data_IF_998540599192
#
_entry.id   IF_998540599192
#
_cell.length_a   1.000
_cell.length_b   1.000
_cell.length_c   1.000
_cell.angle_alpha   90.00
_cell.angle_beta   90.00
_cell.angle_gamma   90.00
#
_symmetry.space_group_name_H-M   'P 1'
#
loop_
_entity.id
_entity.type
_entity.pdbx_description
1 polymer ?
#
# COMPACT_ATOMS: atom_id res chain seq x y z
N UNK A 1 -2.42 -7.95 8.07
CA UNK A 1 -3.25 -7.70 7.60
C UNK A 1 -4.27 -6.77 8.97
N UNK A 2 -3.71 -6.79 10.15
CA UNK A 2 -4.24 -5.76 10.95
C UNK A 2 -3.53 -4.77 11.05
N UNK A 3 -2.44 -4.47 10.60
CA UNK A 3 -2.47 -2.85 10.08
C UNK A 3 -3.08 -1.86 9.06
N UNK A 4 -3.74 -2.92 8.26
CA UNK A 4 -5.04 -2.56 7.26
C UNK A 4 -5.91 -2.23 7.67
N UNK A 5 -6.45 -2.75 8.56
CA UNK A 5 -7.82 -3.16 9.41
C UNK A 5 -7.75 -1.66 10.29
N UNK A 6 -6.58 -1.57 10.74
CA UNK A 6 -6.42 -0.33 11.85
C UNK A 6 -6.21 0.62 11.15
N UNK A 7 -5.88 1.02 10.29
CA UNK A 7 -5.28 2.16 9.00
C UNK A 7 -6.93 2.83 8.79
N UNK A 8 -7.59 1.45 8.08
CA UNK A 8 -9.16 1.82 7.91
C UNK A 8 -9.62 2.52 8.89
N UNK A 9 -9.43 2.01 10.17
CA UNK A 9 -10.31 2.67 11.21
C UNK A 9 -9.79 3.95 11.65
N UNK A 10 -8.62 4.51 11.44
CA UNK A 10 -8.34 5.21 12.12
C UNK A 10 -8.66 5.98 10.73
N UNK A 11 -8.59 6.14 9.51
CA UNK A 11 -9.07 6.78 8.56
C UNK A 11 -10.70 6.75 8.22
N UNK A 12 -11.75 6.43 9.30
CA UNK A 12 -13.01 7.01 9.61
C UNK A 12 -12.86 8.23 9.72
N UNK A 13 -12.60 9.25 9.80
CA UNK A 13 -12.30 10.51 10.13
C UNK A 13 -12.38 11.33 8.76
N UNK A 14 -11.82 10.90 8.01
CA UNK A 14 -10.99 11.51 6.36
C UNK A 14 -12.30 11.81 5.24
N UNK A 15 -12.86 12.98 4.57
CA UNK A 15 -13.86 12.88 3.91
C UNK A 15 -13.16 12.07 2.64
N UNK A 16 -12.95 11.45 2.67
CA UNK A 16 -12.51 10.12 1.39
C UNK A 16 -12.81 8.99 1.54
N UNK A 17 -13.22 8.37 0.57
CA UNK A 17 -13.66 6.99 0.40
C UNK A 17 -12.34 6.36 0.40
N UNK A 18 -11.97 4.90 1.19
CA UNK A 18 -11.22 3.68 1.41
C UNK A 18 -11.49 2.87 0.60
N UNK A 19 -10.82 2.28 -0.72
CA UNK A 19 -11.02 1.55 -1.75
C UNK A 19 -9.77 0.19 -1.84
N UNK A 20 -10.02 -0.90 -1.24
CA UNK A 20 -9.24 -1.67 -1.44
C UNK A 20 -8.97 -2.30 -2.72
N UNK A 21 -7.54 -2.71 -3.37
CA UNK A 21 -7.71 -3.37 -4.53
C UNK A 21 -6.23 -4.35 -4.12
N UNK A 22 -6.56 -5.45 -5.42
CA UNK A 22 -5.11 -6.05 -4.99
C UNK A 22 -5.06 -6.97 -6.48
N UNK A 23 -3.83 -7.62 -6.60
CA UNK A 23 -3.18 -8.03 -7.93
C UNK A 23 -3.98 -9.46 -7.69
N UNK A 24 -3.96 -9.88 -9.52
CA UNK A 24 -5.03 -11.12 -9.03
C UNK A 24 -4.61 -12.79 -9.10
N UNK A 25 -3.47 -12.60 -8.32
CA UNK A 25 -3.09 -14.05 -7.60
C UNK A 25 -3.83 -14.12 -6.37
N UNK A 26 -4.23 -16.11 -6.41
CA UNK A 26 -4.41 -15.89 -5.78
C UNK A 26 -4.18 -15.97 -3.91
N UNK A 27 -3.44 -15.65 -3.65
CA UNK A 27 -2.81 -15.30 -2.54
C UNK A 27 -3.46 -13.94 -2.05
N UNK A 28 -2.73 -13.27 -2.98
CA UNK A 28 -3.43 -11.26 -3.09
C UNK A 28 -4.59 -11.43 -2.62
N UNK A 29 -5.55 -12.17 -3.58
CA UNK A 29 -7.13 -12.51 -3.57
C UNK A 29 -7.51 -12.83 -2.27
N UNK A 30 -6.99 -13.80 -1.78
CA UNK A 30 -6.72 -13.80 -0.13
C UNK A 30 -6.76 -12.99 0.86
N UNK A 31 -5.67 -12.56 0.89
CA UNK A 31 -5.51 -11.27 1.87
C UNK A 31 -6.50 -10.24 1.37
N UNK A 32 -7.40 -9.53 0.36
CA UNK A 32 -7.69 -8.57 0.03
C UNK A 32 -9.10 -9.58 0.76
N UNK A 33 -9.92 -10.61 0.83
CA UNK A 33 -11.21 -11.16 1.34
C UNK A 33 -10.71 -11.08 2.62
N UNK A 34 -9.64 -11.54 3.50
CA UNK A 34 -9.68 -11.33 4.57
C UNK A 34 -9.70 -10.27 5.85
N UNK A 35 -9.17 -8.89 4.22
CA UNK A 35 -8.93 -7.65 4.92
C UNK A 35 -11.00 -7.51 5.03
N UNK A 36 -11.26 -7.45 4.02
CA UNK A 36 -12.84 -7.25 4.08
C UNK A 36 -13.92 -7.44 4.84
N UNK A 37 -13.28 -9.35 5.10
CA UNK A 37 -14.00 -10.00 6.21
C UNK A 37 -14.03 -9.44 7.80
N UNK A 38 -12.58 -8.91 8.12
CA UNK A 38 -12.23 -7.64 9.03
C UNK A 38 -13.01 -6.77 9.33
N UNK A 39 -13.68 -5.75 7.75
CA UNK A 39 -13.97 -4.84 7.85
C UNK A 39 -15.09 -4.59 6.71
N UNK A 40 -16.23 -5.21 7.47
CA UNK A 40 -17.66 -5.24 6.48
C UNK A 40 -18.41 -4.24 5.47
N UNK A 41 -17.79 -2.84 6.01
CA UNK A 41 -17.85 -1.66 5.35
C UNK A 41 -16.65 -1.25 4.52
N UNK A 42 -15.90 -2.06 4.20
CA UNK A 42 -14.56 -1.63 3.32
C UNK A 42 -15.44 -1.88 1.80
N UNK A 43 -14.79 -1.03 0.87
CA UNK A 43 -15.28 -1.47 -0.37
C UNK A 43 -13.78 -2.37 -1.09
N UNK A 44 -14.33 -3.31 -1.76
CA UNK A 44 -13.15 -3.35 -2.41
C UNK A 44 -13.64 -3.88 -4.51
N UNK A 45 -12.38 -3.68 -4.72
CA UNK A 45 -12.48 -3.95 -6.16
C UNK A 45 -11.29 -5.21 -6.44
N UNK A 46 -12.14 -6.92 -6.54
CA UNK A 46 -12.01 -8.08 -6.09
C UNK A 46 -10.82 -7.95 -7.82
N UNK A 47 -11.58 -7.70 -8.85
CA UNK A 47 -10.80 -8.08 -9.74
C UNK A 47 -10.19 -7.00 -10.50
N UNK A 48 -8.99 -6.67 -11.09
CA UNK A 48 -8.66 -5.40 -12.50
C UNK A 48 -8.09 -6.55 -13.62
N UNK A 49 -9.03 -6.51 -14.56
CA UNK A 49 -8.85 -7.43 -15.48
C UNK A 49 -7.52 -6.79 -16.17
N UNK A 50 -6.65 -5.89 -16.15
CA UNK A 50 -5.36 -5.82 -17.06
C UNK A 50 -4.91 -4.31 -16.29
N UNK A 51 -3.76 -4.39 -16.99
CA UNK A 51 -2.94 -2.95 -16.21
C UNK A 51 -3.58 -1.57 -16.57
N UNK A 52 -4.20 -1.45 -17.58
CA UNK A 52 -4.99 0.07 -18.67
C UNK A 52 -6.12 -0.05 -17.12
N UNK A 53 -6.55 -1.03 -16.99
CA UNK A 53 -7.77 -0.96 -16.20
C UNK A 53 -7.53 -0.28 -14.52
N UNK A 54 -6.25 -0.69 -13.77
CA UNK A 54 -5.32 -0.19 -12.86
C UNK A 54 -5.10 1.08 -12.74
N UNK A 55 -4.50 1.19 -14.29
CA UNK A 55 -3.93 2.74 -14.35
C UNK A 55 -4.87 3.45 -14.52
N UNK A 56 -6.15 3.10 -14.98
CA UNK A 56 -7.36 3.96 -14.99
C UNK A 56 -7.98 4.17 -13.59
N UNK A 57 -8.12 3.56 -12.61
CA UNK A 57 -8.65 3.09 -11.25
C UNK A 57 -7.30 3.92 -10.61
N UNK A 58 -5.93 4.08 -10.75
CA UNK A 58 -5.10 5.00 -9.86
C UNK A 58 -4.76 6.17 -10.26
N UNK A 59 -5.65 6.66 -12.16
CA UNK A 59 -5.67 7.78 -12.13
C UNK A 59 -6.88 8.95 -11.49
N UNK A 60 -7.98 7.94 -11.14
CA UNK A 60 -9.09 8.38 -10.48
C UNK A 60 -8.80 8.48 -8.84
N UNK A 61 -7.96 7.88 -8.24
CA UNK A 61 -7.36 7.85 -6.53
C UNK A 61 -6.76 9.60 -6.65
N UNK A 62 -7.08 9.88 -5.65
CA UNK A 62 -6.22 11.54 -4.70
C UNK A 62 -5.55 11.00 -3.92
N UNK A 63 -5.37 9.48 -3.70
CA UNK A 63 -3.91 9.34 -3.09
C UNK A 63 -3.93 7.86 -3.15
N UNK A 64 -2.49 7.34 -3.66
CA UNK A 64 -2.04 5.95 -3.01
C UNK A 64 -1.77 5.14 -2.02
N UNK A 65 -2.18 4.23 -1.36
CA UNK A 65 -1.29 3.59 -0.49
C UNK A 65 -0.82 2.10 -0.65
N UNK A 66 0.58 2.27 -0.70
CA UNK A 66 0.65 0.60 -1.20
C UNK A 66 2.08 0.69 -0.95
N UNK A 67 2.61 -0.85 -0.68
CA UNK A 67 4.06 -1.40 -0.71
C UNK A 67 4.65 -1.21 -1.75
N UNK A 68 5.76 -1.66 -1.74
CA UNK A 68 6.94 -1.51 -2.68
C UNK A 68 6.59 -2.63 -3.79
N UNK A 69 5.58 -2.17 -4.82
CA UNK A 69 5.52 -3.24 -5.66
C UNK A 69 5.04 -2.32 -7.04
N UNK A 70 4.85 -2.71 -7.71
CA UNK A 70 4.61 -1.77 -9.47
C UNK A 70 3.58 -0.61 -9.58
N UNK A 71 2.62 -1.01 -8.56
CA UNK A 71 1.62 0.17 -8.51
C UNK A 71 1.79 1.72 -7.30
N UNK A 72 3.22 1.54 -6.78
CA UNK A 72 3.59 2.63 -6.57
C UNK A 72 4.42 3.53 -7.52
N UNK A 73 4.82 2.80 -8.68
CA UNK A 73 5.18 3.35 -9.91
C UNK A 73 4.08 3.60 -10.68
N UNK A 74 3.53 3.25 -11.14
CA UNK A 74 2.14 3.44 -11.47
C UNK A 74 1.39 4.95 -11.35
N UNK A 75 1.12 5.16 -9.89
CA UNK A 75 0.97 6.15 -9.44
C UNK A 75 1.59 7.63 -9.89
N UNK A 76 3.32 7.07 -8.97
CA UNK A 76 4.31 8.70 -9.51
C UNK A 76 4.03 8.89 -11.09
N UNK A 77 4.11 8.06 -12.25
CA UNK A 77 4.26 8.00 -13.63
C UNK A 77 2.51 8.95 -13.72
N UNK A 78 1.69 8.42 -13.23
CA UNK A 78 0.37 9.06 -13.58
C UNK A 78 0.34 10.95 -12.90
N UNK A 79 1.02 10.98 -12.22
CA UNK A 79 1.22 12.48 -11.17
C UNK A 79 0.29 12.14 -9.86
N UNK A 80 -0.02 10.89 -9.35
CA UNK A 80 -1.20 10.53 -8.36
C UNK A 80 -0.28 10.54 -6.86
N UNK A 81 -0.41 11.31 -5.99
CA UNK A 81 -0.05 11.71 -4.84
C UNK A 81 0.20 9.94 -4.06
N UNK A 82 1.35 9.32 -3.51
CA UNK A 82 1.22 7.96 -2.90
C UNK A 82 1.81 8.19 -1.40
N UNK A 83 1.22 6.79 -0.70
CA UNK A 83 2.11 6.33 0.45
C UNK A 83 2.61 5.47 0.27
N UNK A 84 4.31 5.12 0.36
CA UNK A 84 4.64 3.56 -0.09
C UNK A 84 5.52 3.34 1.16
N UNK A 85 5.39 1.35 1.34
CA UNK A 85 6.18 1.21 2.22
C UNK A 85 7.78 0.56 1.83
N UNK A 86 8.29 0.67 2.35
CA UNK A 86 9.85 -0.23 2.31
C UNK A 86 10.11 -1.09 3.45
N UNK A 87 10.53 -2.01 3.07
CA UNK A 87 11.12 -2.79 4.05
C UNK A 87 13.00 -3.39 3.19
N UNK A 88 12.95 -4.71 3.05
CA UNK A 88 14.16 -4.93 2.31
C UNK A 88 14.70 -4.69 1.12
N UNK A 89 13.90 -4.31 0.22
CA UNK A 89 14.03 -3.78 -0.85
C UNK A 89 15.20 -2.51 -0.53
N UNK A 90 15.76 -2.19 -1.34
CA UNK A 90 17.25 -0.61 -1.70
C UNK A 90 16.14 0.47 -1.87
N UNK A 91 15.56 1.42 -0.89
CA UNK A 91 14.76 2.51 -1.41
C UNK A 91 15.59 3.37 -1.99
N UNK A 92 17.00 3.74 -2.24
CA UNK A 92 17.72 4.29 -3.40
C UNK A 92 17.57 3.93 -4.93
N UNK A 93 17.21 2.97 -4.87
CA UNK A 93 16.87 2.03 -6.60
C UNK A 93 15.78 2.38 -6.56
N UNK A 94 14.77 1.97 -5.57
CA UNK A 94 13.23 1.37 -5.92
C UNK A 94 12.46 2.78 -6.15
N UNK A 95 12.82 3.95 -5.31
CA UNK A 95 12.02 4.37 -4.78
C UNK A 95 11.29 5.37 -5.88
N UNK A 96 9.93 5.30 -6.00
CA UNK A 96 9.30 6.42 -7.10
C UNK A 96 9.35 7.91 -7.72
N UNK A 97 9.73 8.24 -8.49
CA UNK A 97 9.88 9.38 -8.89
C UNK A 97 8.49 10.76 -9.03
N UNK A 98 7.97 10.91 -7.83
CA UNK A 98 7.06 11.77 -8.22
C UNK A 98 6.27 12.50 -7.04
N UNK A 99 5.48 12.82 -6.79
CA UNK A 99 4.10 13.23 -5.65
C UNK A 99 3.97 12.37 -4.52
N UNK A 100 5.04 11.95 -3.57
CA UNK A 100 4.50 11.06 -2.56
C UNK A 100 5.40 10.89 -1.34
N UNK A 101 4.89 9.86 -0.76
CA UNK A 101 5.77 9.65 1.02
C UNK A 101 5.76 8.13 1.37
N UNK A 102 7.35 8.20 0.84
CA UNK A 102 8.07 6.99 1.59
C UNK A 102 8.45 6.52 3.05
N UNK A 103 7.81 5.86 3.42
CA UNK A 103 7.87 4.76 4.67
C UNK A 103 8.95 3.66 4.90
N UNK A 104 10.05 3.94 5.37
CA UNK A 104 11.16 2.77 5.40
C UNK A 104 10.46 2.02 7.12
N UNK A 105 11.04 0.69 6.65
CA UNK A 105 10.99 -0.19 8.00
C UNK A 105 12.13 0.14 8.71
N UNK A 106 12.34 0.35 9.95
CA UNK A 106 14.11 0.88 10.77
C UNK A 106 14.46 -0.38 10.68
N UNK A 107 15.93 -0.49 10.66
CA UNK A 107 16.87 -1.72 11.00
C UNK A 107 16.20 -3.07 10.41
N UNK A 108 15.82 -3.07 9.06
CA UNK A 108 15.65 -4.27 8.49
C UNK A 108 17.11 -5.73 8.37
N UNK A 109 16.79 -6.52 8.73
CA UNK A 109 18.16 -7.43 8.67
C UNK A 109 18.14 -7.98 7.10
N UNK A 110 17.26 -8.00 6.61
CA UNK A 110 17.01 -8.38 4.67
C UNK A 110 17.51 -7.26 4.43
N UNK A 111 17.48 -6.14 4.23
CA UNK A 111 18.45 -5.11 3.46
C UNK A 111 19.00 -5.55 2.11
N UNK A 112 18.55 -4.66 0.84
CA UNK A 112 19.33 -5.58 -0.43
C UNK A 112 19.10 -6.47 -0.41
N UNK A 113 18.43 -7.73 0.06
CA UNK A 113 17.98 -9.52 0.10
C UNK A 113 16.46 -9.71 0.18
N UNK A 114 15.43 -8.70 -0.57
CA UNK A 114 14.29 -8.90 -0.26
C UNK A 114 13.72 -10.51 -0.68
N UNK A 115 14.72 -11.41 -1.62
CA UNK A 115 14.03 -12.52 -1.70
C UNK A 115 14.67 -13.42 -0.87
N UNK A 116 15.85 -13.24 -0.06
CA UNK A 116 15.88 -13.77 1.18
C UNK A 116 15.26 -14.05 2.54
N UNK A 117 14.23 -13.01 2.68
CA UNK A 117 13.55 -12.58 3.89
C UNK A 117 12.58 -13.85 4.09
N UNK A 118 12.74 -14.75 5.44
CA UNK A 118 12.06 -15.78 5.47
C UNK A 118 11.97 -15.67 7.03
N UNK A 119 11.73 -14.42 7.68
CA UNK A 119 11.05 -13.53 8.90
C UNK A 119 9.92 -13.92 8.76
N UNK A 120 9.30 -14.71 10.25
CA UNK A 120 8.17 -14.61 10.74
C UNK A 120 7.17 -13.37 11.08
N UNK A 121 8.30 -12.59 12.00
CA UNK A 121 7.86 -11.22 11.84
C UNK A 121 8.67 -10.09 10.98
N UNK A 122 7.54 -9.67 9.65
CA UNK A 122 8.21 -9.13 8.58
C UNK A 122 8.62 -7.78 9.36
N UNK A 123 9.53 -7.27 8.70
CA UNK A 123 9.92 -5.86 8.97
C UNK A 123 9.19 -4.51 8.68
N UNK A 124 8.25 -4.60 7.75
CA UNK A 124 6.97 -3.96 7.46
C UNK A 124 6.27 -3.84 8.56
N UNK A 125 5.70 -4.51 9.82
CA UNK A 125 5.65 -4.64 11.09
C UNK A 125 5.79 -3.34 11.68
N UNK A 126 7.05 -3.07 11.59
CA UNK A 126 7.15 -1.91 12.51
C UNK A 126 6.66 -0.28 12.32
N UNK A 127 6.17 -0.67 10.88
CA UNK A 127 5.58 0.52 9.95
C UNK A 127 4.25 0.94 10.58
N UNK A 128 3.92 2.19 11.31
CA UNK A 128 2.62 1.74 12.29
C UNK A 128 1.50 2.71 11.42
N UNK A 129 0.01 1.93 11.74
CA UNK A 129 -0.88 2.47 10.56
C UNK A 129 -1.41 4.63 11.25
N UNK A 130 -0.92 4.86 12.24
CA UNK A 130 -0.89 5.61 12.58
C UNK A 130 0.33 7.13 11.90
N UNK A 131 1.53 6.50 11.65
CA UNK A 131 2.22 6.92 10.53
C UNK A 131 1.91 7.04 9.30
N UNK A 132 0.82 6.22 8.62
CA UNK A 132 0.83 6.01 7.30
C UNK A 132 -0.55 7.28 7.46
N UNK A 133 -1.11 7.04 8.24
CA UNK A 133 -2.18 8.25 8.22
C UNK A 133 -1.86 9.52 8.18
N UNK A 134 -0.66 9.64 9.07
CA UNK A 134 -0.11 11.00 9.40
C UNK A 134 0.87 11.71 7.89
N UNK A 135 0.81 10.34 7.06
CA UNK A 135 1.33 10.94 5.94
C UNK A 135 0.62 11.08 5.10
N UNK A 136 -0.49 10.22 5.17
CA UNK A 136 -2.29 10.56 4.27
C UNK A 136 -2.70 12.12 4.62
N UNK A 137 -2.49 12.38 5.26
CA UNK A 137 -3.04 13.84 5.76
C UNK A 137 -2.17 15.17 4.64
N UNK A 138 -0.95 14.60 4.47
CA UNK A 138 -0.31 15.76 3.66
C UNK A 138 -0.98 15.77 2.02
N UNK A 139 -1.70 15.28 1.53
CA UNK A 139 -2.65 14.98 0.37
C UNK A 139 -4.21 14.76 0.30
N UNK A 140 -4.57 14.76 1.25
CA UNK A 140 -5.75 14.81 2.02
C UNK A 140 -6.34 16.26 2.36
#
# INVERSE_FOLDING_TARGET
MDHWVKLYELSGELAARFVFVAGPSAREQAILEAVCQKIPRARSIPKIADLRHLMALIAQARLVVVGDTGPIHLAAGLGVPYVGFYGPSPVELWHPHGVGKVLIAPNCPCYGHPRSCIRQQHCLAAIRPEQVLSAMHNYL
#
